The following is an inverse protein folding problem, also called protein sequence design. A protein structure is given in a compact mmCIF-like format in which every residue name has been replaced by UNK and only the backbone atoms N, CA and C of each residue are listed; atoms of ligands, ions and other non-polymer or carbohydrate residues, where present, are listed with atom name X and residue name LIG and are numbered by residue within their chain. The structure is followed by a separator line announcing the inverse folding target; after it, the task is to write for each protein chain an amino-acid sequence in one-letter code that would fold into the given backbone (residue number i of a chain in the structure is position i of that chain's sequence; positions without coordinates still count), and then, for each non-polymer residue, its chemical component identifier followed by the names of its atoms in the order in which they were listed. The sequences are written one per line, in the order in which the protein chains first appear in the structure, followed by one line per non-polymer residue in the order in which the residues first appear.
data_IF_495289575755
#
_entry.id   IF_495289575755
#
_cell.length_a   1.000
_cell.length_b   1.000
_cell.length_c   1.000
_cell.angle_alpha   90.00
_cell.angle_beta   90.00
_cell.angle_gamma   90.00
#
_symmetry.space_group_name_H-M   'P 1'
#
loop_
_entity.id
_entity.type
_entity.pdbx_description
1 polymer ?
#
# COMPACT_ATOMS: atom_id res chain seq x y z
N UNK A 1 -35.76 29.59 58.59
CA UNK A 1 -35.39 28.61 57.75
C UNK A 1 -35.18 28.91 56.18
N UNK A 2 -34.09 28.76 55.51
CA UNK A 2 -34.16 29.34 54.31
C UNK A 2 -33.99 27.98 52.94
N UNK A 3 -35.25 27.76 53.11
CA UNK A 3 -35.33 26.69 51.69
C UNK A 3 -34.26 26.82 50.15
N UNK A 4 -33.39 26.41 49.91
CA UNK A 4 -32.97 26.22 48.94
C UNK A 4 -33.20 25.03 48.10
N UNK A 5 -33.53 25.67 46.80
CA UNK A 5 -33.97 24.49 45.18
C UNK A 5 -32.87 24.63 44.94
N UNK A 6 -31.88 23.61 44.60
CA UNK A 6 -30.88 23.36 44.13
C UNK A 6 -31.54 22.84 42.65
N UNK A 7 -31.57 23.65 40.98
CA UNK A 7 -31.95 23.90 40.20
C UNK A 7 -30.95 22.09 39.49
N UNK A 8 -31.59 20.80 38.93
CA UNK A 8 -30.30 19.81 38.48
C UNK A 8 -30.55 20.24 36.90
N UNK A 9 -29.55 20.72 36.25
CA UNK A 9 -29.04 20.94 35.13
C UNK A 9 -27.98 19.46 34.17
N UNK A 10 -29.83 19.05 33.70
CA UNK A 10 -29.23 17.85 32.45
C UNK A 10 -28.15 18.31 31.38
N UNK A 11 -27.09 18.17 31.39
CA UNK A 11 -25.92 17.93 30.20
C UNK A 11 -26.69 17.38 29.18
N UNK A 12 -27.21 17.61 28.22
CA UNK A 12 -26.87 16.14 26.96
C UNK A 12 -25.40 16.40 26.62
N UNK A 13 -25.44 15.33 26.57
CA UNK A 13 -23.77 15.62 25.51
C UNK A 13 -24.00 14.56 24.45
N UNK A 14 -24.25 15.22 23.38
CA UNK A 14 -24.31 14.93 21.74
C UNK A 14 -22.97 14.88 21.48
N UNK A 15 -22.96 12.89 21.61
CA UNK A 15 -21.47 12.61 20.80
C UNK A 15 -21.84 12.90 19.37
N UNK A 16 -20.94 13.97 18.44
CA UNK A 16 -20.96 13.92 17.51
C UNK A 16 -20.01 12.80 16.73
N UNK A 17 -20.87 11.64 15.85
CA UNK A 17 -20.14 10.86 15.59
C UNK A 17 -18.96 11.72 14.67
N UNK A 18 -17.67 11.37 14.73
CA UNK A 18 -16.76 11.54 14.00
C UNK A 18 -16.69 10.80 12.72
N UNK A 19 -16.92 10.88 11.77
CA UNK A 19 -16.52 10.24 10.44
C UNK A 19 -14.98 9.83 10.55
N UNK A 20 -14.79 8.47 10.40
CA UNK A 20 -13.45 8.14 10.49
C UNK A 20 -12.73 7.66 8.93
N UNK A 21 -12.23 8.61 8.42
CA UNK A 21 -11.35 8.01 7.63
C UNK A 21 -10.21 6.95 7.53
N UNK A 22 -11.00 6.06 6.21
CA UNK A 22 -9.98 4.96 6.11
C UNK A 22 -8.89 5.32 5.06
N UNK A 23 -7.49 5.42 5.38
CA UNK A 23 -6.54 5.64 5.07
C UNK A 23 -5.45 4.36 5.03
N UNK A 24 -4.68 3.94 3.94
CA UNK A 24 -3.85 3.07 3.73
C UNK A 24 -2.64 3.92 3.56
N UNK A 25 -1.43 3.83 4.51
CA UNK A 25 -0.20 3.83 4.02
C UNK A 25 0.60 2.88 3.47
N UNK A 26 1.23 2.62 1.80
CA UNK A 26 1.61 2.27 1.26
C UNK A 26 3.54 2.22 1.16
N UNK A 27 4.12 1.81 1.87
CA UNK A 27 5.09 1.52 2.09
C UNK A 27 6.12 1.00 1.08
N UNK A 28 7.17 0.94 0.19
CA UNK A 28 7.82 0.17 -0.25
C UNK A 28 9.80 0.49 0.79
N UNK A 29 10.19 -0.56 0.61
CA UNK A 29 11.23 -0.54 0.93
C UNK A 29 12.43 -1.92 0.49
N UNK A 30 13.05 -1.02 -0.25
CA UNK A 30 14.87 -1.14 -0.81
C UNK A 30 14.90 -2.49 0.04
N UNK A 31 15.38 -3.97 -0.10
CA UNK A 31 16.30 -4.98 1.05
C UNK A 31 16.86 -5.87 -0.12
N UNK A 32 17.82 -5.84 0.04
CA UNK A 32 18.87 -7.24 -0.33
C UNK A 32 18.13 -8.31 0.48
N UNK A 33 18.44 -9.81 0.29
CA UNK A 33 17.81 -10.09 -1.61
C UNK A 33 16.47 -9.88 -2.15
N UNK A 34 15.62 -9.02 -1.10
CA UNK A 34 14.15 -9.09 -2.04
C UNK A 34 13.22 -7.83 -1.35
N UNK A 35 13.10 -6.72 -1.91
CA UNK A 35 12.12 -5.85 -1.75
C UNK A 35 11.19 -5.98 -1.19
N UNK A 36 10.18 -4.91 0.17
CA UNK A 36 9.09 -5.09 0.51
C UNK A 36 8.34 -4.27 0.30
N UNK A 37 6.58 -4.48 -0.11
CA UNK A 37 5.55 -3.26 -0.08
C UNK A 37 4.92 -3.87 1.23
N UNK A 38 4.36 -2.61 1.92
CA UNK A 38 3.91 -2.18 3.13
C UNK A 38 2.59 -2.40 3.17
N UNK A 39 1.35 -2.52 2.79
CA UNK A 39 0.12 -1.60 3.10
C UNK A 39 -0.48 -1.58 4.33
N UNK A 40 -0.40 -0.60 4.93
CA UNK A 40 -0.51 -0.35 6.76
C UNK A 40 -2.14 0.32 6.56
N UNK A 41 -2.95 -0.11 6.88
CA UNK A 41 -4.45 0.54 7.75
C UNK A 41 -4.15 1.39 8.73
N UNK A 42 -3.72 2.57 8.74
CA UNK A 42 -3.69 3.61 9.42
C UNK A 42 -5.40 4.00 10.70
N UNK A 43 -5.88 3.80 10.02
CA UNK A 43 -7.47 4.07 10.51
C UNK A 43 -7.77 3.22 11.47
N UNK A 44 -9.07 3.63 11.97
CA UNK A 44 -9.90 2.83 13.50
C UNK A 44 -10.52 1.88 12.84
N UNK A 45 -10.88 1.22 11.95
CA UNK A 45 -11.84 0.58 10.97
C UNK A 45 -10.70 -0.32 10.68
N UNK A 46 -11.57 -1.48 10.44
CA UNK A 46 -10.78 -2.69 9.93
C UNK A 46 -11.48 -2.60 8.25
N UNK A 47 -10.37 -2.72 7.40
CA UNK A 47 -10.91 -2.78 6.03
C UNK A 47 -11.26 -4.12 5.37
N UNK A 48 -11.68 -4.53 3.99
CA UNK A 48 -12.31 -5.52 4.29
C UNK A 48 -12.43 -5.52 2.47
N UNK A 49 -12.25 -6.80 1.87
CA UNK A 49 -12.55 -6.79 -0.16
C UNK A 49 -11.99 -5.68 -0.73
N UNK A 50 -10.32 -5.60 -0.50
CA UNK A 50 -9.99 -4.62 -1.11
C UNK A 50 -9.52 -5.34 -2.21
N UNK A 51 -9.12 -4.60 -3.39
CA UNK A 51 -8.36 -4.69 -4.71
C UNK A 51 -7.31 -3.83 -4.90
N UNK A 52 -6.36 -4.27 -4.72
CA UNK A 52 -5.03 -3.23 -4.87
C UNK A 52 -4.22 -3.53 -5.97
N UNK A 53 -3.99 -2.51 -6.76
CA UNK A 53 -3.23 -2.25 -8.29
C UNK A 53 -1.84 -1.61 -7.87
N UNK A 54 -1.25 -2.26 -8.29
CA UNK A 54 0.52 -1.55 -8.25
C UNK A 54 0.95 -1.20 -9.64
N UNK A 55 1.16 -0.10 -9.80
CA UNK A 55 1.64 0.21 -11.39
C UNK A 55 3.38 1.09 -10.72
N UNK A 56 3.94 0.54 -11.33
CA UNK A 56 5.31 0.96 -11.42
C UNK A 56 5.40 1.88 -12.80
N UNK A 57 5.29 1.50 -14.12
CA UNK A 57 4.99 2.36 -15.24
C UNK A 57 5.79 3.50 -15.48
N UNK A 58 5.38 4.56 -14.78
CA UNK A 58 5.64 6.34 -14.03
C UNK A 58 6.46 6.26 -13.43
N UNK A 59 7.18 5.24 -12.92
CA UNK A 59 8.10 5.63 -11.71
C UNK A 59 10.02 6.46 -12.54
N UNK A 60 10.40 7.10 -11.63
CA UNK A 60 11.34 7.52 -12.38
C UNK A 60 12.25 6.35 -12.39
N UNK A 61 12.80 5.52 -12.13
CA UNK A 61 13.54 4.69 -12.44
C UNK A 61 12.92 3.63 -13.44
N UNK A 62 11.77 3.71 -13.95
CA UNK A 62 11.53 2.83 -14.95
C UNK A 62 11.51 1.83 -14.75
N UNK A 63 10.93 1.17 -13.31
CA UNK A 63 10.94 0.08 -12.54
C UNK A 63 10.42 -0.90 -13.37
N UNK A 64 11.09 -2.78 -12.75
CA UNK A 64 10.24 -3.44 -12.82
C UNK A 64 10.40 -4.61 -12.04
N UNK A 65 9.41 -5.82 -12.07
CA UNK A 65 9.66 -6.92 -11.09
C UNK A 65 11.06 -8.03 -11.81
N UNK A 66 11.63 -8.17 -11.40
CA UNK A 66 12.32 -9.17 -11.17
C UNK A 66 12.36 -10.41 -10.50
N UNK A 67 11.66 -11.36 -11.19
CA UNK A 67 10.90 -12.65 -10.89
C UNK A 67 11.76 -14.04 -11.43
N UNK A 68 12.37 -14.07 -12.10
CA UNK A 68 12.89 -15.50 -12.95
C UNK A 68 14.82 -14.88 -13.20
N UNK A 69 15.74 -16.05 -13.02
CA UNK A 69 16.97 -15.52 -13.73
C UNK A 69 17.43 -15.33 -15.05
N UNK A 70 16.16 -15.46 -16.14
CA UNK A 70 15.85 -15.41 -17.41
C UNK A 70 15.14 -14.20 -17.82
N UNK A 71 15.68 -12.96 -18.26
CA UNK A 71 14.46 -12.06 -18.49
C UNK A 71 14.91 -10.62 -18.20
N UNK A 72 14.27 -9.55 -18.10
CA UNK A 72 14.16 -8.28 -17.97
C UNK A 72 15.11 -7.87 -17.08
N UNK A 73 14.91 -8.36 -15.89
CA UNK A 73 15.09 -8.19 -14.74
C UNK A 73 16.95 -8.87 -14.63
N UNK A 74 17.63 -8.29 -13.95
CA UNK A 74 19.58 -8.39 -13.69
C UNK A 74 19.82 -9.15 -12.59
N UNK A 75 20.05 -10.49 -12.48
CA UNK A 75 20.70 -10.74 -11.25
C UNK A 75 19.99 -10.75 -10.05
N UNK A 76 19.98 -11.91 -8.86
CA UNK A 76 19.48 -11.78 -7.69
C UNK A 76 18.10 -12.27 -7.39
N UNK A 77 17.37 -12.09 -9.16
CA UNK A 77 15.74 -12.47 -8.81
C UNK A 77 14.89 -12.69 -7.67
N UNK A 78 13.98 -12.37 -7.37
CA UNK A 78 12.85 -13.31 -6.12
C UNK A 78 11.88 -13.37 -6.63
N UNK A 79 10.41 -14.53 -6.81
CA UNK A 79 9.24 -14.43 -7.11
C UNK A 79 8.52 -13.62 -6.30
N UNK A 80 7.22 -13.19 -6.16
CA UNK A 80 6.21 -12.62 -5.54
C UNK A 80 5.81 -13.74 -4.35
N UNK A 81 6.19 -13.32 -3.17
CA UNK A 81 5.94 -13.95 -1.54
C UNK A 81 5.27 -13.30 -0.93
N UNK A 82 4.22 -14.21 0.26
CA UNK A 82 2.95 -13.19 0.76
C UNK A 82 3.60 -12.89 2.26
N UNK A 83 4.13 -12.28 3.27
CA UNK A 83 4.88 -11.96 4.24
C UNK A 83 3.68 -11.78 5.71
N UNK A 84 3.14 -11.00 5.10
CA UNK A 84 1.84 -10.88 6.49
C UNK A 84 0.75 -10.60 5.96
N UNK A 85 -0.30 -11.76 6.30
CA UNK A 85 -2.29 -11.27 6.02
C UNK A 85 -2.16 -12.37 4.50
N UNK A 86 -3.45 -11.85 4.33
CA UNK A 86 -4.29 -12.92 3.79
C UNK A 86 -4.22 -12.64 2.03
N UNK A 87 -3.56 -12.29 1.56
CA UNK A 87 -3.31 -11.26 -0.17
C UNK A 87 -2.65 -12.28 -0.90
N UNK A 88 -3.67 -12.35 -2.55
CA UNK A 88 -3.65 -13.01 -3.34
C UNK A 88 -3.32 -12.18 -4.68
N UNK A 89 -2.51 -13.13 -5.76
CA UNK A 89 -3.01 -12.12 -6.87
C UNK A 89 -4.14 -12.52 -7.71
N UNK A 90 -4.47 -11.18 -8.41
CA UNK A 90 -5.34 -11.83 -9.03
C UNK A 90 -5.30 -12.44 -10.01
N UNK A 91 -4.20 -12.00 -10.74
CA UNK A 91 -3.71 -12.66 -12.45
C UNK A 91 -3.60 -14.07 -12.02
N UNK A 92 -4.40 -14.92 -13.08
CA UNK A 92 -4.32 -16.27 -13.13
C UNK A 92 -2.81 -16.50 -13.20
N UNK A 93 -2.18 -16.35 -13.98
CA UNK A 93 -0.35 -16.05 -14.42
C UNK A 93 0.12 -15.77 -12.91
N UNK A 94 1.53 -16.03 -12.81
CA UNK A 94 2.00 -15.24 -11.51
C UNK A 94 2.66 -13.80 -11.90
N UNK A 95 3.14 -13.03 -11.67
CA UNK A 95 3.95 -11.98 -11.84
C UNK A 95 4.70 -12.12 -12.82
N UNK A 96 5.43 -11.97 -14.19
CA UNK A 96 6.11 -12.35 -15.35
C UNK A 96 7.46 -11.35 -14.72
N UNK A 97 8.98 -11.62 -14.96
CA UNK A 97 9.34 -10.65 -15.23
C UNK A 97 9.60 -10.02 -16.29
N UNK A 98 9.95 -8.07 -15.73
CA UNK A 98 9.93 -7.42 -16.85
C UNK A 98 8.44 -7.02 -16.76
N UNK A 99 7.39 -7.31 -16.06
CA UNK A 99 6.26 -6.74 -15.28
C UNK A 99 6.46 -5.39 -14.64
N UNK A 100 5.62 -4.28 -14.96
CA UNK A 100 5.66 -3.13 -14.10
C UNK A 100 4.42 -2.80 -13.49
N UNK A 101 3.67 -3.86 -13.72
CA UNK A 101 2.24 -3.75 -12.82
C UNK A 101 1.86 -4.98 -12.11
N UNK A 102 1.41 -5.34 -11.38
CA UNK A 102 0.34 -6.29 -10.58
C UNK A 102 -0.68 -5.83 -10.07
N UNK A 103 -1.76 -7.18 -9.49
CA UNK A 103 -3.15 -7.05 -9.01
C UNK A 103 -3.33 -7.76 -7.52
N UNK A 104 -3.23 -7.29 -6.39
CA UNK A 104 -4.24 -8.62 -4.93
C UNK A 104 -5.00 -8.11 -4.87
N UNK A 105 -5.88 -9.24 -4.23
CA UNK A 105 -7.03 -9.13 -3.64
C UNK A 105 -6.56 -9.67 -2.26
N UNK A 106 -7.07 -8.41 -1.55
CA UNK A 106 -6.75 -8.45 0.27
C UNK A 106 -7.96 -8.56 1.09
N UNK A 107 -8.10 -9.96 1.43
CA UNK A 107 -9.31 -9.99 2.49
C UNK A 107 -9.48 -9.07 3.24
N UNK A 108 -8.67 -8.93 4.24
CA UNK A 108 -8.80 -8.24 5.89
C UNK A 108 -7.71 -7.43 5.78
N UNK A 109 -7.62 -6.20 6.40
CA UNK A 109 -6.42 -5.25 6.90
C UNK A 109 -7.53 -5.04 8.35
N UNK A 110 -6.83 -5.46 9.16
CA UNK A 110 -7.49 -5.03 10.53
C UNK A 110 -6.92 -3.81 11.09
N UNK A 111 -7.90 -2.39 12.11
CA UNK A 111 -7.41 -1.22 12.07
C UNK A 111 -6.51 -1.22 12.90
N UNK A 112 -5.17 -0.24 12.13
CA UNK A 112 -3.84 -0.37 12.89
C UNK A 112 -2.69 -1.06 12.29
N UNK A 113 -3.72 -2.11 11.95
CA UNK A 113 -2.77 -2.97 11.23
C UNK A 113 -2.17 -3.20 9.44
N UNK A 114 -0.97 -4.26 9.49
CA UNK A 114 -0.31 -4.31 8.64
C UNK A 114 -0.68 -5.81 7.50
N UNK A 115 -0.53 -5.70 6.46
CA UNK A 115 -0.44 -6.58 5.36
C UNK A 115 0.74 -6.52 4.52
N UNK A 116 2.08 -7.36 4.15
CA UNK A 116 3.61 -7.15 3.13
C UNK A 116 3.36 -8.36 2.76
N UNK A 117 4.09 -7.83 1.00
CA UNK A 117 4.76 -9.34 0.19
C UNK A 117 5.81 -8.74 0.09
N UNK A 118 7.06 -9.40 -0.64
CA UNK A 118 8.24 -9.57 -1.01
C UNK A 118 7.98 -9.98 -2.31
N UNK A 119 8.39 -8.97 -3.62
CA UNK A 119 9.22 -9.18 -5.02
C UNK A 119 10.25 -8.37 -5.20
N UNK A 120 11.07 -8.78 -5.98
CA UNK A 120 12.14 -8.26 -6.72
C UNK A 120 11.86 -6.90 -7.18
N UNK A 121 12.87 -5.75 -7.70
CA UNK A 121 12.50 -4.51 -8.31
C UNK A 121 13.38 -4.22 -8.89
N UNK A 122 13.40 -4.36 -10.03
CA UNK A 122 15.08 -3.60 -10.65
C UNK A 122 14.34 -2.13 -11.46
N UNK A 123 15.45 -1.73 -11.69
CA UNK A 123 15.45 -0.22 -12.72
C UNK A 123 15.87 -0.61 -13.59
N UNK A 124 15.59 0.16 -14.56
CA UNK A 124 15.99 -0.31 -15.95
C UNK A 124 16.54 1.32 -16.72
N UNK A 125 17.41 1.93 -15.64
CA UNK A 125 17.94 3.05 -15.96
C UNK A 125 19.66 2.72 -17.02
N UNK A 126 19.56 3.71 -17.98
CA UNK A 126 20.76 3.64 -18.37
C UNK A 126 22.17 3.77 -18.14
N UNK A 127 21.94 4.89 -16.54
CA UNK A 127 22.53 5.02 -15.58
C UNK A 127 21.79 5.30 -14.30
N UNK A 128 21.65 3.83 -13.47
CA UNK A 128 21.22 4.38 -12.01
C UNK A 128 21.93 4.40 -10.85
N UNK A 129 21.77 5.35 -10.16
CA UNK A 129 22.57 5.83 -8.51
C UNK A 129 23.40 4.19 -8.07
N UNK A 130 22.54 3.07 -8.18
CA UNK A 130 22.95 2.02 -6.99
C UNK A 130 23.37 0.43 -8.13
N UNK A 131 22.96 1.11 -9.37
CA UNK A 131 23.24 -0.18 -10.07
C UNK A 131 21.94 -1.07 -10.20
N UNK A 132 21.50 -1.61 -10.87
CA UNK A 132 20.28 -1.86 -11.79
C UNK A 132 19.10 -2.78 -10.64
N UNK A 133 20.23 -3.22 -10.40
CA UNK A 133 19.98 -4.08 -8.96
C UNK A 133 19.20 -3.99 -8.48
N UNK A 134 18.96 -2.73 -7.84
CA UNK A 134 18.40 -1.92 -6.53
C UNK A 134 18.57 -1.05 -6.99
N UNK A 135 16.47 -0.75 -5.94
CA UNK A 135 16.37 0.84 -5.98
C UNK A 135 16.48 2.14 -4.92
N UNK A 136 17.25 2.97 -5.52
CA UNK A 136 17.51 4.18 -4.88
C UNK A 136 15.68 4.89 -4.44
N UNK A 137 15.59 5.10 -3.31
CA UNK A 137 14.66 6.04 -2.49
C UNK A 137 13.97 6.69 -3.40
N UNK A 138 14.10 7.61 -4.20
CA UNK A 138 13.80 8.43 -5.12
C UNK A 138 13.10 7.97 -6.48
N UNK A 139 13.43 6.40 -6.68
CA UNK A 139 13.40 5.93 -8.14
C UNK A 139 12.20 5.41 -8.13
N UNK A 140 11.52 4.88 -6.82
CA UNK A 140 9.98 4.67 -6.85
C UNK A 140 9.19 5.94 -7.36
N UNK A 141 9.59 7.11 -6.98
CA UNK A 141 8.41 8.48 -7.07
C UNK A 141 7.95 8.34 -8.72
N UNK A 142 6.30 8.47 -8.48
CA UNK A 142 5.19 8.22 -9.45
C UNK A 142 4.86 7.33 -9.73
N UNK A 143 5.32 6.29 -9.07
CA UNK A 143 4.90 4.77 -9.51
C UNK A 143 3.45 5.36 -8.64
N UNK A 144 2.00 4.41 -8.85
CA UNK A 144 0.95 4.71 -8.76
C UNK A 144 0.36 3.17 -7.80
N UNK A 145 -0.71 3.42 -6.82
CA UNK A 145 -1.23 2.38 -6.20
C UNK A 145 -2.85 3.13 -6.15
N UNK A 146 -3.31 1.79 -6.72
CA UNK A 146 -5.15 1.98 -6.62
C UNK A 146 -5.52 0.95 -5.75
N UNK A 147 -6.26 1.79 -5.01
CA UNK A 147 -7.40 0.92 -4.15
C UNK A 147 -8.61 0.85 -4.00
N UNK A 148 -9.37 -0.22 -3.98
CA UNK A 148 -11.26 -0.62 -4.95
C UNK A 148 -11.32 -0.95 -3.09
N UNK A 149 -12.39 -0.74 -2.51
CA UNK A 149 -12.93 -1.47 -1.76
C UNK A 149 -14.03 -1.98 -2.38
N UNK A 150 -14.62 -3.43 -1.83
CA UNK A 150 -15.49 -3.80 -2.64
C UNK A 150 -17.35 -2.57 -2.87
N UNK A 151 -17.70 -2.44 -3.63
CA UNK A 151 -18.79 -1.66 -3.62
C UNK A 151 -18.38 -0.09 -3.53
N UNK A 152 -17.15 0.23 -3.19
CA UNK A 152 -17.15 1.51 -3.21
C UNK A 152 -16.21 2.60 -4.38
N UNK A 153 -15.89 3.13 -4.81
CA UNK A 153 -14.95 4.04 -5.26
C UNK A 153 -13.24 4.22 -5.13
N UNK A 154 -13.13 3.79 -6.44
CA UNK A 154 -11.44 3.64 -6.82
C UNK A 154 -10.72 4.58 -5.54
N UNK A 155 -9.69 4.49 -4.89
CA UNK A 155 -8.77 5.61 -4.49
C UNK A 155 -7.22 5.22 -5.10
N UNK A 156 -6.71 6.57 -5.36
CA UNK A 156 -5.53 6.75 -6.06
C UNK A 156 -4.58 7.26 -5.08
N UNK A 157 -3.28 6.47 -4.77
CA UNK A 157 -2.28 7.78 -4.65
C UNK A 157 -0.94 7.29 -5.47
N UNK A 158 -0.04 8.43 -5.76
CA UNK A 158 1.31 8.17 -5.98
C UNK A 158 2.57 7.69 -4.95
N UNK A 159 3.59 6.84 -5.08
CA UNK A 159 4.77 7.14 -4.59
C UNK A 159 5.45 8.38 -4.15
N UNK A 160 6.04 9.12 -2.91
CA UNK A 160 7.27 10.31 -2.88
C UNK A 160 8.63 9.62 -2.82
N UNK A 161 9.05 10.27 -3.12
CA UNK A 161 10.63 10.15 -3.15
C UNK A 161 11.63 9.40 -1.61
N UNK A 162 10.37 8.69 -1.05
CA UNK A 162 10.66 8.34 0.04
C UNK A 162 10.29 6.91 -0.02
N UNK A 163 9.56 6.76 -0.94
CA UNK A 163 8.71 5.36 -0.96
C UNK A 163 8.00 4.82 -0.42
N UNK A 164 6.89 6.38 -0.20
CA UNK A 164 5.25 6.85 0.34
C UNK A 164 4.33 7.09 -0.41
N UNK A 165 3.29 5.81 -0.26
CA UNK A 165 1.89 6.54 -0.94
C UNK A 165 0.85 6.57 0.11
N UNK A 166 0.17 7.63 0.38
CA UNK A 166 -1.19 7.56 1.41
C UNK A 166 -2.25 7.72 0.42
N UNK A 167 -3.07 6.58 0.79
CA UNK A 167 -4.16 6.27 -0.07
C UNK A 167 -5.11 6.73 0.82
N UNK A 168 -6.25 8.10 0.63
CA UNK A 168 -7.08 8.03 1.33
C UNK A 168 -8.38 7.37 0.68
N UNK A 169 -9.47 6.49 1.54
CA UNK A 169 -10.14 5.41 1.31
C UNK A 169 -11.91 6.50 1.75
N UNK A 170 -13.00 6.27 1.35
CA UNK A 170 -14.42 6.72 1.66
C UNK A 170 -14.19 6.35 3.11
N UNK A 171 -14.95 7.40 3.71
CA UNK A 171 -14.94 6.60 5.28
C UNK A 171 -15.13 4.96 5.65
N UNK A 172 -15.10 5.26 7.03
CA UNK A 172 -15.75 3.64 7.72
C UNK A 172 -16.29 4.22 8.84
#
# INVERSE_FOLDING_TARGET
MLNVRLPIVASVWLLAGQLAHANVEVTFVESAPKDRFILHNTSQCALNDLTVHLDLSNSVGRLIFDTTATGAGVEVFQPFEVKKGNLKLISASDVKDGDSTLSLSIENIAANDSVSFTIDVDDTLTQSELGNIRVSGSEISNALIKITTKGQQTSVAMFDNKGKALVSLPSC
#
